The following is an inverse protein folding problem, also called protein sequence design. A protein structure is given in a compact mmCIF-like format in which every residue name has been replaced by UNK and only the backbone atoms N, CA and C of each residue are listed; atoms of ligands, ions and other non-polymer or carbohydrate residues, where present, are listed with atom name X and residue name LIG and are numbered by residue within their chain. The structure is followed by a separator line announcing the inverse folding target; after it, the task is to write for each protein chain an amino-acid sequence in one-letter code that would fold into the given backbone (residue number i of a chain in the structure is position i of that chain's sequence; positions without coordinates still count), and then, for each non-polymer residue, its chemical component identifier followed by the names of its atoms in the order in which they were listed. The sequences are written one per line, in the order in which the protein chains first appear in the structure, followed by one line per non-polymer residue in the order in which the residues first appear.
data_IF_941068213465
#
_entry.id   IF_941068213465
#
_cell.length_a   1.000
_cell.length_b   1.000
_cell.length_c   1.000
_cell.angle_alpha   90.00
_cell.angle_beta   90.00
_cell.angle_gamma   90.00
#
_symmetry.space_group_name_H-M   'P 1'
#
loop_
_entity.id
_entity.type
_entity.pdbx_description
1 polymer ?
#
# COMPACT_ATOMS: atom_id res chain seq x y z
N UNK A 1 -15.43 -5.94 31.03
CA UNK A 1 -14.26 -6.80 30.30
C UNK A 1 -14.04 -6.15 29.23
N UNK A 2 -12.99 -5.46 29.31
CA UNK A 2 -12.06 -4.90 28.24
C UNK A 2 -11.28 -5.72 27.90
N UNK A 3 -10.30 -5.22 26.14
CA UNK A 3 -10.01 -6.16 25.75
C UNK A 3 -8.26 -6.39 26.52
N UNK A 4 -8.19 -5.40 26.79
CA UNK A 4 -6.64 -5.82 28.15
C UNK A 4 -6.97 -6.55 29.30
N UNK A 5 -7.96 -6.55 29.79
CA UNK A 5 -8.07 -7.53 30.94
C UNK A 5 -8.41 -8.97 30.37
N UNK A 6 -8.60 -9.25 28.93
CA UNK A 6 -9.03 -10.80 28.54
C UNK A 6 -7.56 -10.73 27.49
N UNK A 7 -6.40 -9.99 27.66
CA UNK A 7 -5.09 -10.39 27.12
C UNK A 7 -4.12 -10.50 28.83
N UNK A 8 -5.00 -10.22 29.62
CA UNK A 8 -4.08 -9.95 30.41
C UNK A 8 -4.07 -11.38 31.34
N UNK A 9 -5.21 -12.22 31.46
CA UNK A 9 -5.87 -13.18 31.93
C UNK A 9 -5.00 -14.63 30.48
N UNK A 10 -4.84 -13.79 29.87
CA UNK A 10 -4.64 -14.94 28.69
C UNK A 10 -2.62 -15.07 28.53
N UNK A 11 -2.24 -13.79 28.54
CA UNK A 11 -0.37 -14.02 28.83
C UNK A 11 0.02 -12.82 29.77
N UNK A 12 -0.51 -12.73 30.91
CA UNK A 12 -0.15 -12.43 31.90
C UNK A 12 1.67 -11.15 31.52
N UNK A 13 1.89 -10.12 31.54
CA UNK A 13 2.87 -9.75 31.83
C UNK A 13 3.30 -9.40 30.16
N UNK A 14 2.79 -9.42 28.96
CA UNK A 14 2.59 -9.38 27.46
C UNK A 14 2.97 -7.88 26.99
N UNK A 15 3.21 -7.25 28.02
CA UNK A 15 3.73 -5.96 27.96
C UNK A 15 5.75 -6.04 27.27
N UNK A 16 5.90 -6.72 28.10
CA UNK A 16 7.63 -7.26 27.90
C UNK A 16 8.30 -7.96 26.76
N UNK A 17 6.79 -8.53 26.17
CA UNK A 17 7.39 -9.23 24.70
C UNK A 17 6.73 -8.38 23.35
N UNK A 18 5.40 -7.71 23.53
CA UNK A 18 4.78 -6.77 22.24
C UNK A 18 4.68 -4.94 22.69
N UNK A 19 5.00 -4.38 21.53
CA UNK A 19 5.39 -3.50 21.60
C UNK A 19 3.81 -2.45 21.89
N UNK A 20 2.85 -3.44 21.55
CA UNK A 20 0.99 -3.11 21.90
C UNK A 20 -0.03 -3.87 22.16
N UNK A 21 -0.56 -3.18 22.84
CA UNK A 21 -1.83 -4.63 22.81
C UNK A 21 -2.76 -5.20 22.29
N UNK A 22 -2.76 -4.16 20.83
CA UNK A 22 -3.30 -4.78 19.66
C UNK A 22 -2.78 -5.78 19.26
N UNK A 23 -1.26 -5.89 19.12
CA UNK A 23 -0.52 -6.91 18.73
C UNK A 23 -0.52 -8.45 19.66
N UNK A 24 -0.53 -8.25 20.66
CA UNK A 24 -0.82 -9.58 21.44
C UNK A 24 -2.00 -9.91 21.48
N UNK A 25 -3.27 -9.23 21.35
CA UNK A 25 -4.51 -9.52 21.13
C UNK A 25 -4.98 -10.05 19.37
N UNK A 26 -3.99 -9.58 18.25
CA UNK A 26 -3.75 -10.45 17.35
C UNK A 26 -3.38 -11.65 17.44
N UNK A 27 -2.03 -11.85 18.31
CA UNK A 27 -1.62 -12.97 17.64
C UNK A 27 -2.32 -14.32 19.05
N UNK A 28 -3.31 -13.65 20.08
CA UNK A 28 -3.80 -14.16 20.65
C UNK A 28 -5.31 -14.67 19.87
N UNK A 29 -5.63 -14.58 18.89
CA UNK A 29 -6.67 -14.24 18.20
C UNK A 29 -7.74 -13.58 18.59
N UNK A 30 -8.12 -12.43 19.70
CA UNK A 30 -8.68 -11.93 20.17
C UNK A 30 -9.34 -10.49 19.42
N UNK A 31 -8.59 -10.37 18.78
CA UNK A 31 -8.94 -9.37 17.41
C UNK A 31 -8.93 -10.14 15.98
N UNK A 32 -9.68 -10.53 15.36
CA UNK A 32 -9.31 -10.38 13.65
C UNK A 32 -9.49 -9.38 12.86
N UNK A 33 -9.23 -8.10 13.18
CA UNK A 33 -9.51 -7.34 12.80
C UNK A 33 -7.83 -6.49 12.08
N UNK A 34 -7.57 -6.47 10.96
CA UNK A 34 -6.39 -6.02 10.14
C UNK A 34 -6.80 -4.29 10.23
N UNK A 35 -5.16 -4.15 11.03
CA UNK A 35 -5.02 -2.45 11.22
C UNK A 35 -4.38 -2.22 9.42
N UNK A 36 -5.32 -1.56 8.80
CA UNK A 36 -4.60 -0.86 8.07
C UNK A 36 -3.51 0.15 7.75
N UNK A 37 -2.62 0.46 7.11
CA UNK A 37 -1.72 1.61 7.30
C UNK A 37 -2.97 2.82 6.95
N UNK A 38 -2.80 3.96 8.15
CA UNK A 38 -2.59 5.30 7.48
C UNK A 38 -3.37 5.48 6.22
N UNK A 39 -2.17 5.31 5.54
CA UNK A 39 -2.58 5.57 3.81
C UNK A 39 -3.32 4.99 3.25
N UNK A 40 -3.87 3.62 3.63
CA UNK A 40 -4.79 2.79 2.99
C UNK A 40 -6.51 3.95 3.63
N UNK A 41 -6.03 4.68 4.02
CA UNK A 41 -7.86 5.29 4.38
C UNK A 41 -7.63 6.68 3.59
N UNK A 42 -6.58 6.91 3.15
CA UNK A 42 -6.94 7.85 2.00
C UNK A 42 -7.92 7.53 0.85
N UNK A 43 -8.83 8.53 0.75
CA UNK A 43 -9.74 8.33 -0.25
C UNK A 43 -8.99 8.23 -1.23
N UNK A 44 -7.80 9.11 -1.91
CA UNK A 44 -6.44 8.95 -3.36
C UNK A 44 -6.54 7.51 -3.55
N UNK A 45 -6.12 7.18 -2.15
CA UNK A 45 -5.33 5.67 -2.43
C UNK A 45 -6.57 4.89 -2.47
N UNK A 46 -6.98 4.57 -2.06
CA UNK A 46 -8.66 3.65 -1.89
C UNK A 46 -8.94 3.54 -3.49
N UNK A 47 -9.02 4.86 -4.62
CA UNK A 47 -9.67 5.26 -5.81
C UNK A 47 -8.83 4.92 -6.78
N UNK A 48 -7.36 5.14 -6.63
CA UNK A 48 -6.08 5.29 -6.84
C UNK A 48 -6.57 3.94 -8.55
N UNK A 49 -6.72 3.15 -8.02
CA UNK A 49 -7.04 1.91 -9.06
C UNK A 49 -8.42 2.00 -10.58
N UNK A 50 -9.37 2.49 -9.63
CA UNK A 50 -10.64 2.88 -10.52
C UNK A 50 -10.18 4.40 -11.77
N UNK A 51 -9.44 5.20 -10.63
CA UNK A 51 -8.67 6.34 -11.55
C UNK A 51 -7.87 5.44 -12.51
N UNK A 52 -6.95 5.03 -12.53
CA UNK A 52 -6.47 4.09 -13.75
C UNK A 52 -7.00 3.53 -14.45
N UNK A 53 -8.56 2.86 -13.99
CA UNK A 53 -9.27 2.15 -14.95
C UNK A 53 -9.81 2.77 -16.04
N UNK A 54 -9.94 4.09 -15.37
CA UNK A 54 -11.21 5.26 -16.18
C UNK A 54 -10.15 5.46 -17.39
N UNK A 55 -9.08 6.14 -16.91
CA UNK A 55 -7.70 6.36 -17.62
C UNK A 55 -7.57 5.62 -18.95
N UNK A 56 -7.18 4.41 -18.58
CA UNK A 56 -6.77 3.53 -19.31
C UNK A 56 -8.55 3.00 -20.85
N UNK A 57 -9.51 2.98 -19.92
CA UNK A 57 -10.89 3.03 -20.59
C UNK A 57 -11.14 4.69 -21.76
N UNK A 58 -10.75 5.59 -20.89
CA UNK A 58 -10.87 6.84 -21.60
C UNK A 58 -9.85 6.82 -22.73
N UNK A 59 -8.87 6.04 -22.45
CA UNK A 59 -7.92 6.16 -23.62
C UNK A 59 -7.96 5.34 -24.71
N UNK A 60 -8.68 4.16 -24.51
CA UNK A 60 -9.09 2.86 -25.27
C UNK A 60 -10.19 3.53 -26.11
N UNK A 61 -10.98 4.33 -25.73
CA UNK A 61 -12.44 4.84 -26.24
C UNK A 61 -12.03 6.05 -27.19
N UNK A 62 -11.04 6.78 -26.84
CA UNK A 62 -11.78 8.38 -27.03
C UNK A 62 -10.26 8.79 -27.00
N UNK A 63 -8.87 8.29 -27.37
CA UNK A 63 -7.53 8.32 -27.37
C UNK A 63 -7.32 7.77 -28.94
N UNK A 64 -7.72 8.41 -30.12
CA UNK A 64 -6.97 8.20 -31.42
C UNK A 64 -5.51 7.34 -30.99
N UNK A 65 -5.13 6.69 -31.88
CA UNK A 65 -3.49 6.17 -31.43
C UNK A 65 -2.64 6.70 -31.47
N UNK A 66 -2.10 7.61 -30.63
CA UNK A 66 -1.28 7.94 -30.09
C UNK A 66 0.01 6.72 -29.24
N UNK A 67 0.15 5.41 -29.85
CA UNK A 67 0.76 4.42 -29.81
C UNK A 67 2.64 5.07 -30.12
N UNK A 68 3.26 5.54 -29.40
CA UNK A 68 4.13 5.47 -29.81
C UNK A 68 5.29 6.65 -30.28
N UNK A 69 5.06 8.28 -29.76
CA UNK A 69 6.39 9.08 -29.51
C UNK A 69 7.12 8.65 -28.66
N UNK A 70 8.39 7.92 -29.44
CA UNK A 70 9.60 7.13 -29.02
C UNK A 70 10.46 8.04 -27.61
N UNK A 71 10.82 6.91 -26.73
CA UNK A 71 11.38 7.82 -25.68
C UNK A 71 12.79 8.03 -25.98
N UNK A 72 13.32 9.46 -25.58
CA UNK A 72 14.42 10.20 -26.51
C UNK A 72 15.97 8.88 -26.21
N UNK A 73 16.14 8.31 -27.51
CA UNK A 73 17.36 7.32 -27.44
C UNK A 73 18.91 8.45 -26.49
N UNK A 74 18.88 7.86 -25.96
CA UNK A 74 20.18 8.14 -25.37
C UNK A 74 21.35 8.54 -26.57
N UNK A 75 21.76 9.41 -26.83
CA UNK A 75 22.85 9.55 -28.06
C UNK A 75 23.70 9.72 -27.32
N UNK A 76 24.54 8.48 -27.40
CA UNK A 76 26.11 8.45 -27.01
C UNK A 76 26.93 8.72 -27.76
N UNK A 77 26.94 10.34 -27.35
CA UNK A 77 28.55 11.15 -28.15
C UNK A 77 29.80 10.64 -27.96
N UNK A 78 30.06 9.37 -29.19
CA UNK A 78 31.57 9.52 -29.69
C UNK A 78 32.34 10.58 -29.62
N UNK A 79 33.33 10.53 -28.36
CA UNK A 79 34.66 11.37 -28.22
C UNK A 79 35.23 10.67 -29.86
N UNK A 80 35.23 11.77 -30.66
CA UNK A 80 36.02 12.04 -31.42
C UNK A 80 37.66 11.91 -30.51
N UNK A 81 38.67 11.16 -30.71
CA UNK A 81 40.14 11.19 -30.44
C UNK A 81 40.60 11.84 -31.09
N UNK A 82 42.00 12.73 -31.10
CA UNK A 82 42.89 13.43 -31.76
C UNK A 82 43.12 12.94 -32.76
#
# INVERSE_FOLDING_TARGET
MSLQDQVEKLLPGWRRWYPSLFEAARDLGLIRARVCSPDSLLLSNRHSNIRREAENAHREKWGGQEQQAAAPGKRKRRKRAR
#
